data_IF_600903938699
#
_entry.id   IF_600903938699
#
_cell.length_a   1.000
_cell.length_b   1.000
_cell.length_c   1.000
_cell.angle_alpha   90.00
_cell.angle_beta   90.00
_cell.angle_gamma   90.00
#
_symmetry.space_group_name_H-M   'P 1'
#
loop_
_entity.id
_entity.type
_entity.pdbx_description
1 polymer ?
#
# COMPACT_ATOMS: atom_id res chain seq x y z
N UNK A 1 6.61 8.61 -3.53
CA UNK A 1 5.27 8.35 -3.03
C UNK A 1 4.20 9.70 -2.57
N UNK A 2 2.97 9.72 -2.99
CA UNK A 2 2.12 10.29 -3.22
C UNK A 2 1.31 10.71 -1.99
N UNK A 3 0.96 9.75 -1.71
CA UNK A 3 0.24 9.30 0.34
C UNK A 3 0.24 7.93 0.64
N UNK A 4 -0.11 7.68 2.10
CA UNK A 4 -0.08 6.54 2.86
C UNK A 4 -1.24 6.78 3.64
N UNK A 5 -1.93 5.36 3.63
CA UNK A 5 -3.14 5.54 4.42
C UNK A 5 -2.89 4.34 5.66
N UNK A 6 -2.61 4.09 6.79
CA UNK A 6 -2.25 3.40 7.64
C UNK A 6 -3.51 2.83 7.98
N UNK A 7 -3.63 1.28 8.06
CA UNK A 7 -4.96 0.36 8.49
C UNK A 7 -4.58 -0.69 9.56
N UNK A 8 -5.54 -0.72 10.52
CA UNK A 8 -5.18 -1.54 11.85
C UNK A 8 -6.72 -2.22 12.65
N UNK A 9 -6.76 -3.41 12.33
CA UNK A 9 -7.76 -4.14 12.97
C UNK A 9 -7.23 -4.89 14.09
N UNK A 10 -7.38 -4.47 15.62
CA UNK A 10 -6.82 -4.49 16.38
C UNK A 10 -7.26 -5.97 17.52
N UNK A 11 -8.41 -6.46 16.70
CA UNK A 11 -9.71 -7.48 16.88
C UNK A 11 -8.66 -8.78 16.34
N UNK A 12 -8.42 -8.30 14.93
CA UNK A 12 -7.66 -10.00 14.27
C UNK A 12 -5.92 -9.56 14.48
N UNK A 13 -5.67 -8.62 15.64
CA UNK A 13 -4.23 -8.30 15.49
C UNK A 13 -3.17 -7.91 13.98
N UNK A 14 -3.96 -7.45 13.15
CA UNK A 14 -3.88 -7.22 11.27
C UNK A 14 -3.15 -5.46 11.66
N UNK A 15 -2.04 -5.15 11.04
CA UNK A 15 -1.72 -4.22 10.46
C UNK A 15 -1.70 -4.08 8.95
N UNK A 16 -1.77 -2.72 7.98
CA UNK A 16 -1.80 -2.64 6.67
C UNK A 16 -1.59 -1.23 6.14
N UNK A 17 -1.28 -0.61 5.10
CA UNK A 17 -1.67 0.33 4.41
C UNK A 17 -2.14 -0.02 3.56
N UNK A 18 -2.41 1.28 2.67
CA UNK A 18 -2.80 1.71 1.68
C UNK A 18 -2.00 2.79 1.35
N UNK A 19 -1.13 2.37 -0.27
CA UNK A 19 -0.39 3.84 -0.91
C UNK A 19 -0.90 4.02 -1.98
N UNK A 20 -0.39 5.43 -2.28
CA UNK A 20 -0.62 6.02 -3.90
C UNK A 20 0.94 5.82 -4.32
N UNK A 21 1.36 5.86 -5.43
CA UNK A 21 2.71 5.69 -6.02
C UNK A 21 2.38 6.46 -7.01
N UNK A 22 3.56 7.27 -7.95
CA UNK A 22 3.36 8.23 -9.16
C UNK A 22 3.65 7.00 -10.49
N UNK A 23 3.90 5.94 -10.51
CA UNK A 23 3.95 5.05 -10.86
C UNK A 23 4.51 3.35 -10.79
N UNK A 24 4.07 2.01 -11.84
CA UNK A 24 4.10 1.05 -10.87
C UNK A 24 5.90 0.58 -10.67
N UNK A 25 6.68 1.29 -11.16
CA UNK A 25 7.97 0.50 -10.84
C UNK A 25 8.65 1.06 -9.79
N UNK A 26 7.41 2.52 -9.30
CA UNK A 26 7.62 3.20 -7.61
C UNK A 26 7.20 2.30 -7.11
N UNK A 27 5.77 1.95 -7.28
CA UNK A 27 5.17 0.66 -6.55
C UNK A 27 5.99 -0.41 -5.86
N UNK A 28 6.52 -1.26 -7.71
CA UNK A 28 7.50 -2.57 -7.26
C UNK A 28 8.89 -1.90 -6.22
N UNK A 29 9.10 -1.17 -6.56
CA UNK A 29 10.46 -0.90 -5.88
C UNK A 29 10.09 -0.55 -4.54
N UNK A 30 9.29 0.37 -4.22
CA UNK A 30 8.49 0.05 -2.66
C UNK A 30 8.02 -1.25 -2.07
N UNK A 31 8.07 -2.10 -2.96
CA UNK A 31 7.18 -3.11 -2.06
C UNK A 31 7.92 -4.38 -1.91
N UNK A 32 9.06 -4.30 -2.65
CA UNK A 32 10.34 -4.75 -2.55
C UNK A 32 10.99 -4.17 -1.13
N UNK A 33 11.60 -3.13 -1.05
CA UNK A 33 11.76 -2.83 0.04
C UNK A 33 11.30 -2.62 1.48
N UNK A 34 10.10 -2.57 1.41
CA UNK A 34 9.16 -2.66 2.36
C UNK A 34 8.51 -4.27 3.07
N UNK A 35 8.90 -5.05 2.04
CA UNK A 35 8.86 -6.29 2.39
C UNK A 35 9.91 -6.70 2.95
N UNK A 36 11.30 -6.30 2.37
CA UNK A 36 12.53 -6.81 3.67
C UNK A 36 12.68 -6.34 4.67
N UNK A 37 12.12 -4.68 4.93
CA UNK A 37 11.99 -3.88 5.74
C UNK A 37 11.29 -4.70 7.22
N UNK A 38 10.12 -5.59 6.78
CA UNK A 38 8.81 -5.93 7.62
C UNK A 38 9.60 -7.15 8.16
N UNK A 39 10.62 -7.46 7.39
CA UNK A 39 11.01 -9.28 7.43
C UNK A 39 12.37 -8.85 8.62
N UNK A 40 13.08 -8.15 8.62
CA UNK A 40 13.72 -7.56 9.82
C UNK A 40 13.23 -7.14 11.02
N UNK A 41 12.07 -6.73 11.06
CA UNK A 41 10.77 -6.52 12.02
C UNK A 41 10.43 -7.88 13.00
N UNK A 42 10.70 -8.83 12.15
CA UNK A 42 10.10 -10.14 12.62
C UNK A 42 8.73 -10.60 11.85
N UNK A 43 7.96 -9.02 11.26
CA UNK A 43 6.79 -9.82 10.59
C UNK A 43 7.40 -10.81 9.46
N UNK A 44 6.88 -11.74 9.61
CA UNK A 44 6.78 -13.09 8.40
C UNK A 44 5.96 -13.16 7.53
N UNK A 45 4.15 -13.33 8.40
CA UNK A 45 3.17 -13.06 7.13
C UNK A 45 2.74 -12.01 6.97
N UNK A 46 3.06 -12.05 5.21
CA UNK A 46 2.88 -10.38 4.50
C UNK A 46 2.49 -10.78 3.13
N UNK A 47 1.30 -9.98 2.56
CA UNK A 47 1.15 -9.82 1.41
C UNK A 47 1.14 -8.44 1.06
N UNK A 48 1.17 -8.18 -0.23
CA UNK A 48 0.79 -6.69 -1.23
C UNK A 48 0.43 -7.45 -2.12
N UNK A 49 -0.37 -6.73 -2.74
CA UNK A 49 -1.21 -6.43 -4.24
C UNK A 49 -0.95 -4.90 -4.75
N UNK A 50 -0.57 -4.87 -6.16
CA UNK A 50 -0.44 -3.83 -7.35
C UNK A 50 -1.36 -4.06 -7.97
N UNK A 51 -2.33 -2.55 -7.87
CA UNK A 51 -3.55 -2.81 -8.83
C UNK A 51 -3.07 -1.46 -9.49
N UNK A 52 -3.54 -0.74 -10.97
CA UNK A 52 -3.45 0.83 -11.39
C UNK A 52 -5.15 0.96 -10.93
N UNK A 53 -4.89 2.31 -10.93
CA UNK A 53 -5.84 3.02 -10.41
C UNK A 53 -6.91 3.55 -11.00
N UNK A 54 -7.90 3.22 -12.04
CA UNK A 54 -8.95 3.73 -12.34
C UNK A 54 -9.29 5.06 -12.31
N UNK A 55 -8.88 5.81 -12.61
CA UNK A 55 -9.10 7.59 -12.34
C UNK A 55 -10.15 8.28 -12.73
N UNK A 56 -11.10 7.44 -14.08
CA UNK A 56 -12.45 8.04 -13.99
C UNK A 56 -13.54 7.62 -13.26
N UNK A 57 -13.68 6.15 -12.01
CA UNK A 57 -14.46 5.43 -11.09
C UNK A 57 -14.11 6.31 -9.87
N UNK A 58 -12.88 6.65 -9.80
CA UNK A 58 -11.79 6.98 -8.36
C UNK A 58 -12.55 8.40 -8.26
N UNK A 59 -12.70 9.52 -9.61
CA UNK A 59 -13.11 10.82 -9.50
C UNK A 59 -14.51 11.16 -9.28
N UNK A 60 -15.91 10.11 -9.39
CA UNK A 60 -16.51 9.90 -8.97
C UNK A 60 -17.05 9.88 -7.18
N UNK A 61 -15.90 9.81 -6.71
CA UNK A 61 -15.78 9.70 -5.55
C UNK A 61 -15.01 10.36 -4.74
N UNK A 62 -14.55 11.73 -5.22
CA UNK A 62 -13.87 12.95 -4.81
C UNK A 62 -12.32 12.55 -4.56
N UNK A 63 -12.01 11.74 -5.21
CA UNK A 63 -10.36 11.77 -5.45
C UNK A 63 -10.04 12.73 -6.47
N UNK A 64 -8.78 13.53 -5.95
CA UNK A 64 -8.31 14.51 -6.86
C UNK A 64 -6.81 14.45 -6.51
N UNK A 65 -5.70 13.93 -8.12
CA UNK A 65 -4.70 12.86 -8.35
C UNK A 65 -3.17 14.46 -8.21
#
# INVERSE_FOLDING_TARGET
>A
MLWKIWTLNSQALEASAIYLLNNVANAERYLQMHRARLESCGVNNRHGKIFEVNASLSAINQVDF
#
